data_IF_995877379438
#
_entry.id   IF_995877379438
#
_cell.length_a   1.000
_cell.length_b   1.000
_cell.length_c   1.000
_cell.angle_alpha   90.00
_cell.angle_beta   90.00
_cell.angle_gamma   90.00
#
_symmetry.space_group_name_H-M   'P 1'
#
loop_
_entity.id
_entity.type
_entity.pdbx_description
1 polymer ?
#
# COMPACT_ATOMS: atom_id res chain seq x y z
N UNK A 1 22.60 21.12 -8.07
CA UNK A 1 22.30 19.55 -7.83
C UNK A 1 20.63 19.60 -7.20
N UNK A 2 20.10 20.97 -6.36
CA UNK A 2 19.09 20.72 -5.57
C UNK A 2 17.82 21.07 -6.90
N UNK A 3 17.97 21.12 -7.85
CA UNK A 3 16.95 21.75 -9.33
C UNK A 3 15.68 20.74 -9.01
N UNK A 4 16.37 19.49 -9.37
CA UNK A 4 15.56 18.25 -10.05
C UNK A 4 14.82 17.70 -8.79
N UNK A 5 15.43 17.67 -7.70
CA UNK A 5 14.72 17.63 -6.07
C UNK A 5 13.97 18.36 -6.34
N UNK A 6 13.91 19.46 -5.88
CA UNK A 6 12.91 20.50 -6.20
C UNK A 6 11.53 20.30 -6.65
N UNK A 7 11.85 19.98 -8.16
CA UNK A 7 10.75 20.01 -9.20
C UNK A 7 10.21 18.79 -8.75
N UNK A 8 11.31 17.15 -8.31
CA UNK A 8 10.75 16.21 -8.10
C UNK A 8 9.59 16.53 -6.80
N UNK A 9 9.63 16.86 -5.73
CA UNK A 9 9.28 16.85 -5.05
C UNK A 9 7.82 18.10 -5.22
N UNK A 10 7.88 18.74 -5.81
CA UNK A 10 6.73 19.65 -6.12
C UNK A 10 5.89 18.92 -7.42
N UNK A 11 6.07 18.05 -7.57
CA UNK A 11 5.14 16.88 -8.61
C UNK A 11 4.74 15.92 -7.44
N UNK A 12 5.59 15.35 -6.62
CA UNK A 12 5.31 13.84 -6.14
C UNK A 12 5.00 14.34 -4.23
N UNK A 13 5.55 15.22 -3.69
CA UNK A 13 5.56 15.28 -2.51
C UNK A 13 4.19 15.54 -2.03
N UNK A 14 3.49 14.82 -1.43
CA UNK A 14 2.30 14.88 -0.71
C UNK A 14 1.88 16.30 -0.47
N UNK A 15 3.13 17.06 0.30
CA UNK A 15 2.64 18.21 0.90
C UNK A 15 2.45 19.26 0.01
N UNK A 16 3.51 19.34 -1.36
CA UNK A 16 3.37 20.83 -1.80
C UNK A 16 2.18 20.76 -3.10
N UNK A 17 2.06 19.32 -4.00
CA UNK A 17 1.02 18.72 -5.14
C UNK A 17 0.01 19.70 -4.70
N UNK A 18 -0.68 20.45 -5.37
CA UNK A 18 -2.00 20.98 -5.30
C UNK A 18 -3.07 20.03 -5.48
N UNK A 19 -2.77 18.98 -5.21
CA UNK A 19 -3.57 17.76 -5.11
C UNK A 19 -3.73 17.66 -3.25
N UNK A 20 -2.66 18.24 -2.51
CA UNK A 20 -2.64 17.95 -1.19
C UNK A 20 -3.61 18.48 -0.39
N UNK A 21 -4.93 19.11 -0.96
CA UNK A 21 -5.72 19.88 -0.18
C UNK A 21 -6.93 18.90 -0.15
N UNK A 22 -6.35 17.65 -0.27
CA UNK A 22 -7.32 16.38 -0.33
C UNK A 22 -6.92 15.71 0.84
N UNK A 23 -7.63 15.55 1.90
CA UNK A 23 -7.42 14.91 2.69
C UNK A 23 -7.29 13.14 3.09
N UNK A 24 -8.19 12.70 1.65
CA UNK A 24 -7.59 11.06 1.64
C UNK A 24 -6.79 10.47 1.02
N UNK A 25 -5.99 10.08 0.92
CA UNK A 25 -5.22 9.42 0.01
C UNK A 25 -5.30 8.64 -1.37
N UNK A 26 -6.50 8.04 -0.74
CA UNK A 26 -7.23 6.96 -2.11
C UNK A 26 -7.96 7.63 -3.15
N UNK A 27 -8.33 9.28 -2.72
CA UNK A 27 -9.12 10.24 -3.72
C UNK A 27 -7.97 10.85 -4.82
N UNK A 28 -6.64 11.30 -4.31
CA UNK A 28 -5.78 11.39 -4.45
C UNK A 28 -4.63 10.57 -5.62
N UNK A 29 -4.51 8.65 -5.30
CA UNK A 29 -4.22 8.15 -5.93
C UNK A 29 -4.89 7.55 -7.21
N UNK A 30 -6.84 7.83 -6.85
CA UNK A 30 -7.34 7.70 -8.00
C UNK A 30 -7.60 8.77 -9.19
N UNK A 31 -7.17 10.40 -8.50
CA UNK A 31 -6.99 11.28 -9.71
C UNK A 31 -5.83 11.22 -10.07
N UNK A 32 -4.55 10.90 -9.68
CA UNK A 32 -3.40 10.33 -10.52
C UNK A 32 -3.76 9.37 -11.62
N UNK A 33 -4.72 8.40 -11.30
CA UNK A 33 -5.00 6.96 -11.96
C UNK A 33 -5.48 7.36 -13.18
N UNK A 34 -6.66 8.56 -13.00
CA UNK A 34 -7.62 9.39 -14.10
C UNK A 34 -6.96 10.23 -14.95
N UNK A 35 -6.03 10.40 -14.71
CA UNK A 35 -4.76 11.58 -15.36
C UNK A 35 -4.24 10.63 -16.62
N UNK A 36 -4.00 9.42 -15.30
CA UNK A 36 -2.58 8.39 -16.59
C UNK A 36 -3.97 8.02 -17.88
N UNK A 37 -5.34 7.79 -17.19
CA UNK A 37 -6.13 7.62 -18.66
C UNK A 37 -6.24 8.39 -19.68
N UNK A 38 -6.23 9.86 -19.20
CA UNK A 38 -6.44 11.19 -20.11
C UNK A 38 -5.49 10.69 -21.36
N UNK A 39 -4.41 10.66 -20.32
CA UNK A 39 -2.99 10.55 -21.60
C UNK A 39 -3.33 8.78 -22.58
N UNK A 40 -3.70 8.06 -22.03
CA UNK A 40 -3.46 7.14 -22.95
C UNK A 40 -4.85 7.44 -24.44
N UNK A 41 -5.99 8.46 -24.08
CA UNK A 41 -6.69 8.82 -25.07
C UNK A 41 -5.40 9.52 -25.69
N UNK A 42 -5.41 10.48 -25.64
CA UNK A 42 -4.22 12.13 -26.14
C UNK A 42 -2.81 10.63 -26.99
N UNK A 43 -2.35 9.80 -26.32
CA UNK A 43 -1.17 8.54 -27.16
C UNK A 43 -2.53 7.99 -28.25
N UNK A 44 -3.72 7.28 -28.01
CA UNK A 44 -4.22 6.80 -29.09
C UNK A 44 -4.45 7.59 -30.29
N UNK A 45 -5.02 8.98 -30.00
CA UNK A 45 -5.89 9.90 -31.06
C UNK A 45 -4.00 10.67 -31.72
N UNK A 46 -3.14 10.36 -31.11
CA UNK A 46 -1.64 10.82 -31.75
C UNK A 46 -1.01 9.49 -33.03
N UNK A 47 -1.31 8.29 -32.64
CA UNK A 47 -1.11 7.43 -33.53
C UNK A 47 -2.71 6.83 -34.67
N UNK A 48 -3.60 7.66 -34.20
CA UNK A 48 -4.87 7.07 -35.07
C UNK A 48 -5.00 5.66 -35.28
N UNK A 49 -4.48 4.52 -34.52
CA UNK A 49 -4.78 3.50 -34.62
C UNK A 49 -5.30 2.55 -33.46
N UNK A 50 -6.60 1.95 -33.60
CA UNK A 50 -7.42 1.45 -32.49
C UNK A 50 -6.84 0.75 -32.25
N UNK A 51 -5.84 -0.43 -32.74
CA UNK A 51 -4.94 -1.75 -31.71
C UNK A 51 -3.94 -0.90 -31.07
N UNK A 52 -2.89 0.22 -31.37
CA UNK A 52 -2.21 0.54 -30.26
C UNK A 52 -2.82 1.46 -29.56
N UNK A 53 -4.36 1.65 -29.24
CA UNK A 53 -5.50 1.92 -28.58
C UNK A 53 -5.30 0.87 -27.56
N UNK A 54 -6.01 0.07 -27.97
CA UNK A 54 -6.28 -1.43 -27.29
C UNK A 54 -4.94 -1.62 -26.66
N UNK A 55 -4.12 -1.96 -27.13
CA UNK A 55 -2.61 -2.80 -26.31
C UNK A 55 -2.40 -1.24 -24.97
N UNK A 56 -2.08 0.09 -25.36
CA UNK A 56 -2.28 0.71 -24.30
C UNK A 56 -3.21 0.66 -23.41
N UNK A 57 -4.22 0.72 -23.69
CA UNK A 57 -5.53 1.16 -22.49
C UNK A 57 -5.46 -0.15 -21.52
N UNK A 58 -5.36 -1.57 -21.92
CA UNK A 58 -5.43 -2.79 -21.50
C UNK A 58 -4.21 -2.66 -20.65
N UNK A 59 -2.46 -2.83 -20.99
CA UNK A 59 -1.76 -2.46 -20.17
C UNK A 59 -1.75 -1.25 -19.19
N UNK A 60 -2.35 -0.29 -19.30
CA UNK A 60 -2.61 0.95 -17.98
C UNK A 60 -3.54 0.35 -16.85
N UNK A 61 -4.76 -0.27 -17.69
CA UNK A 61 -5.58 -0.82 -16.88
C UNK A 61 -5.07 -2.19 -16.47
N UNK A 62 -4.43 -2.75 -16.30
CA UNK A 62 -3.52 -4.19 -15.95
C UNK A 62 -3.23 -2.89 -14.29
N UNK A 63 -2.32 -2.13 -14.66
CA UNK A 63 -0.83 -1.31 -13.92
C UNK A 63 -2.25 -0.98 -12.43
N UNK A 64 -3.69 -0.39 -12.81
CA UNK A 64 -4.63 0.25 -12.02
C UNK A 64 -5.08 -0.54 -10.65
N UNK A 65 -5.52 -1.94 -12.04
CA UNK A 65 -6.19 -3.17 -11.53
C UNK A 65 -5.18 -3.52 -9.92
N UNK A 66 -3.91 -3.35 -9.81
CA UNK A 66 -2.85 -3.63 -9.38
C UNK A 66 -2.56 -2.68 -8.42
N UNK A 67 -2.86 -1.78 -8.41
CA UNK A 67 -2.53 -0.84 -7.58
C UNK A 67 -3.82 -0.45 -6.50
N UNK A 68 -4.97 -0.57 -7.45
CA UNK A 68 -6.18 -0.71 -6.19
C UNK A 68 -6.21 -2.08 -5.62
N UNK A 69 -6.06 -3.07 -5.99
CA UNK A 69 -5.61 -4.50 -5.28
C UNK A 69 -5.30 -4.33 -4.20
N UNK A 70 -4.23 -3.53 -4.19
CA UNK A 70 -3.01 -3.48 -3.41
C UNK A 70 -3.51 -2.29 -2.18
N UNK A 71 -4.27 -1.07 -2.34
CA UNK A 71 -5.15 -0.49 -1.72
C UNK A 71 -6.15 -1.09 -1.35
N UNK A 72 -7.15 -1.94 -1.10
CA UNK A 72 -8.08 -2.69 -1.37
C UNK A 72 -7.39 -3.95 0.10
N UNK A 73 -6.35 -4.43 -0.02
CA UNK A 73 -6.03 -5.59 1.02
C UNK A 73 -5.61 -4.37 2.30
N UNK A 74 -4.64 -3.17 1.87
CA UNK A 74 -4.34 -2.16 3.31
C UNK A 74 -5.46 -1.77 3.86
N UNK A 75 -6.52 -1.37 2.97
CA UNK A 75 -7.59 -0.82 3.62
C UNK A 75 -8.56 -1.90 4.09
N UNK A 76 -8.30 -3.42 3.90
CA UNK A 76 -9.09 -4.73 4.81
C UNK A 76 -8.03 -4.75 5.81
N UNK A 77 -6.99 -4.86 5.78
CA UNK A 77 -6.34 -4.87 6.92
C UNK A 77 -6.01 -3.49 8.35
N UNK A 78 -6.38 -2.83 7.68
CA UNK A 78 -6.48 -1.31 8.36
C UNK A 78 -8.22 -2.10 9.14
N UNK A 79 -8.93 -1.80 8.44
CA UNK A 79 -10.39 -2.25 8.98
C UNK A 79 -10.53 -3.77 9.11
N UNK A 80 -10.32 -4.27 8.89
CA UNK A 80 -10.38 -5.88 9.69
C UNK A 80 -9.29 -6.72 9.92
N UNK A 81 -8.31 -6.23 10.42
CA UNK A 81 -6.82 -6.98 10.55
C UNK A 81 -7.23 -8.59 10.66
N UNK A 82 -8.02 -8.88 11.41
CA UNK A 82 -8.81 -10.49 12.01
C UNK A 82 -9.19 -11.05 10.63
N UNK A 83 -8.92 -10.12 9.07
CA UNK A 83 -9.17 -11.43 8.02
C UNK A 83 -7.92 -11.51 7.71
N UNK A 84 -6.99 -10.88 8.28
CA UNK A 84 -5.57 -11.41 7.82
C UNK A 84 -4.70 -12.32 9.16
N UNK A 85 -5.41 -12.48 10.34
CA UNK A 85 -5.19 -13.28 11.46
C UNK A 85 -5.71 -14.80 11.21
N UNK A 86 -5.12 -15.80 11.35
CA UNK A 86 -5.18 -16.99 11.82
C UNK A 86 -6.43 -17.16 12.72
N UNK A 87 -7.53 -17.74 12.48
CA UNK A 87 -8.89 -17.99 13.30
C UNK A 87 -7.86 -18.64 14.43
N UNK A 88 -6.93 -19.37 14.62
CA UNK A 88 -5.75 -20.76 15.49
C UNK A 88 -5.54 -19.64 16.52
N UNK A 89 -5.71 -18.55 16.53
CA UNK A 89 -5.28 -17.46 18.13
C UNK A 89 -3.75 -17.62 18.46
N UNK A 90 -3.45 -16.84 18.55
CA UNK A 90 -1.91 -15.74 19.04
C UNK A 90 -0.70 -16.79 18.41
N UNK A 91 0.45 -15.66 18.45
CA UNK A 91 1.54 -15.80 18.56
C UNK A 91 2.72 -14.96 19.20
N UNK A 92 3.57 -14.81 19.13
CA UNK A 92 4.24 -14.30 19.81
C UNK A 92 5.91 -13.90 18.98
N UNK A 93 6.57 -13.12 19.43
CA UNK A 93 7.89 -13.22 18.73
C UNK A 93 8.92 -14.26 19.43
N UNK A 94 9.96 -15.75 18.67
CA UNK A 94 10.19 -16.61 19.28
C UNK A 94 11.58 -16.89 20.43
N UNK A 95 11.94 -15.63 20.99
CA UNK A 95 12.98 -15.19 21.64
C UNK A 95 12.60 -14.69 23.09
N UNK A 96 11.84 -15.10 22.90
CA UNK A 96 11.29 -14.87 24.84
C UNK A 96 10.34 -16.16 25.31
N UNK A 97 10.79 -17.60 24.37
CA UNK A 97 10.87 -18.76 25.75
C UNK A 97 10.52 -18.83 26.60
N UNK A 98 9.38 -18.70 27.83
CA UNK A 98 8.99 -18.89 28.84
C UNK A 98 9.62 -17.41 29.94
N UNK A 99 10.20 -16.45 29.05
CA UNK A 99 10.41 -15.30 30.11
C UNK A 99 10.35 -14.02 29.37
N UNK A 100 9.02 -13.08 29.85
CA UNK A 100 8.70 -12.04 29.86
C UNK A 100 9.47 -10.79 30.54
N UNK A 101 10.18 -9.77 30.35
CA UNK A 101 10.40 -8.59 31.06
C UNK A 101 9.44 -7.63 30.76
N UNK A 102 8.80 -7.37 32.50
CA UNK A 102 8.38 -6.58 32.93
C UNK A 102 8.70 -5.79 33.87
N UNK A 103 8.38 -4.55 33.86
CA UNK A 103 9.07 -3.76 34.58
C UNK A 103 10.32 -3.75 34.85
N UNK A 104 11.41 -4.16 34.39
CA UNK A 104 12.78 -4.44 34.45
C UNK A 104 13.15 -5.75 35.33
N UNK A 105 12.18 -6.56 35.81
CA UNK A 105 12.55 -7.79 36.14
C UNK A 105 11.81 -8.78 35.35
N UNK A 106 12.60 -9.78 35.23
CA UNK A 106 12.77 -11.43 35.00
C UNK A 106 11.32 -12.05 35.21
N UNK A 107 10.09 -12.23 34.41
CA UNK A 107 9.13 -13.10 35.38
C UNK A 107 9.24 -14.16 34.14
N UNK A 108 9.32 -16.00 34.66
CA UNK A 108 8.93 -17.15 33.96
C UNK A 108 7.72 -17.29 33.76
N UNK A 109 7.33 -18.03 32.84
CA UNK A 109 5.92 -18.15 32.13
C UNK A 109 5.79 -19.60 32.49
N UNK A 110 4.38 -19.89 32.56
CA UNK A 110 3.58 -21.24 32.78
C UNK A 110 4.84 -22.42 31.73
N UNK A 111 5.22 -23.33 32.15
CA UNK A 111 5.46 -24.24 31.49
C UNK A 111 5.01 -24.95 30.13
N UNK A 112 3.90 -24.69 30.41
CA UNK A 112 2.79 -25.39 29.10
C UNK A 112 2.00 -24.06 28.02
N UNK A 113 2.76 -23.17 28.66
CA UNK A 113 2.63 -21.79 27.41
C UNK A 113 2.91 -21.94 26.23
N UNK A 114 1.96 -22.46 25.16
CA UNK A 114 2.83 -22.38 23.88
C UNK A 114 3.79 -21.34 23.66
N UNK A 115 4.14 -20.13 24.06
CA UNK A 115 4.78 -19.45 24.23
C UNK A 115 5.62 -18.51 22.86
N UNK A 116 4.03 -17.94 22.25
CA UNK A 116 3.64 -17.74 21.26
C UNK A 116 5.16 -17.83 20.20
N UNK A 117 5.07 -19.03 19.14
CA UNK A 117 6.15 -18.95 18.12
C UNK A 117 5.35 -18.51 16.98
N UNK A 118 5.41 -17.25 16.43
CA UNK A 118 4.87 -16.92 15.17
C UNK A 118 5.93 -17.64 14.05
N UNK A 119 4.79 -18.71 13.35
CA UNK A 119 5.21 -19.08 11.76
C UNK A 119 5.43 -17.37 11.29
#
# INVERSE_FOLDING_TARGET
MNYMLNMWNVVMDNRYNPLSQIPDFETRHLVFQLLAWMWCIIFSMYFGSMYVFGTTAILHSILIAGVAITFAIFRTAEKNPQFFMKKDGYHSFPRARQSMWINGKKVQLDPSDPGGEHE
#
